data_IF_050230983956
#
_entry.id   IF_050230983956
#
_cell.length_a   1.000
_cell.length_b   1.000
_cell.length_c   1.000
_cell.angle_alpha   90.00
_cell.angle_beta   90.00
_cell.angle_gamma   90.00
#
_symmetry.space_group_name_H-M   'P 1'
#
loop_
_entity.id
_entity.type
_entity.pdbx_description
1 polymer ?
#
# COMPACT_ATOMS: atom_id res chain seq x y z
N UNK A 1 3.87 -21.21 27.52
CA UNK A 1 4.85 -19.98 26.61
C UNK A 1 4.40 -20.84 25.42
N UNK A 2 3.72 -20.70 24.17
CA UNK A 2 3.28 -21.08 22.94
C UNK A 2 4.24 -19.88 22.19
N UNK A 3 5.46 -20.74 21.73
CA UNK A 3 6.01 -19.63 21.05
C UNK A 3 5.77 -19.99 19.62
N UNK A 4 5.40 -18.09 19.07
CA UNK A 4 4.86 -18.29 17.81
C UNK A 4 6.14 -18.55 16.79
N UNK A 5 5.94 -19.58 15.99
CA UNK A 5 6.68 -20.14 14.93
C UNK A 5 7.04 -18.98 13.81
N UNK A 6 8.22 -18.37 13.85
CA UNK A 6 8.52 -17.32 13.20
C UNK A 6 8.34 -17.75 11.88
N UNK A 7 7.89 -16.71 10.63
CA UNK A 7 7.84 -17.10 8.95
C UNK A 7 9.31 -16.74 8.85
N UNK A 8 9.68 -17.49 8.36
CA UNK A 8 11.32 -17.39 7.73
C UNK A 8 11.17 -16.90 6.48
N UNK A 9 11.35 -15.50 6.35
CA UNK A 9 11.64 -14.94 4.57
C UNK A 9 12.22 -16.37 4.37
N UNK A 10 12.38 -16.81 2.92
CA UNK A 10 12.58 -17.21 2.01
C UNK A 10 13.82 -16.41 0.81
N UNK A 11 15.07 -16.86 0.57
CA UNK A 11 15.81 -16.44 -0.08
C UNK A 11 15.36 -17.48 -1.53
N UNK A 12 14.76 -17.07 -2.10
CA UNK A 12 14.75 -17.92 -3.33
C UNK A 12 13.94 -17.87 -4.40
N UNK A 13 14.20 -18.09 -5.72
CA UNK A 13 13.76 -17.62 -6.99
C UNK A 13 12.31 -18.70 -7.00
N UNK A 14 10.97 -18.58 -7.51
CA UNK A 14 10.27 -19.44 -7.41
C UNK A 14 9.61 -19.09 -9.12
N UNK A 15 9.53 -20.10 -9.86
CA UNK A 15 9.04 -20.03 -10.95
C UNK A 15 7.67 -20.42 -11.00
N UNK A 16 6.29 -19.89 -11.02
CA UNK A 16 4.97 -19.43 -10.39
C UNK A 16 4.38 -19.96 -12.12
N UNK A 17 3.76 -20.65 -12.13
CA UNK A 17 3.29 -21.41 -13.69
C UNK A 17 1.30 -20.79 -12.92
N UNK A 18 1.22 -19.76 -13.65
CA UNK A 18 -0.10 -18.77 -13.26
C UNK A 18 -0.90 -19.74 -14.52
N UNK A 19 -2.22 -20.49 -14.66
CA UNK A 19 -3.08 -20.42 -15.21
C UNK A 19 -4.18 -19.75 -14.97
N UNK A 20 -4.64 -18.67 -16.32
CA UNK A 20 -5.25 -17.62 -16.23
C UNK A 20 -6.79 -18.15 -16.53
N UNK A 21 -7.80 -18.12 -15.95
CA UNK A 21 -9.15 -18.28 -16.33
C UNK A 21 -9.84 -16.64 -17.03
N UNK A 22 -9.98 -16.30 -18.35
CA UNK A 22 -11.15 -15.49 -19.19
C UNK A 22 -12.38 -15.70 -18.48
N UNK A 23 -12.43 -14.59 -18.17
CA UNK A 23 -13.92 -14.39 -17.93
C UNK A 23 -14.42 -13.34 -18.87
N UNK A 24 -15.31 -13.58 -19.56
CA UNK A 24 -15.94 -12.97 -20.56
C UNK A 24 -17.38 -11.77 -20.10
N UNK A 25 -16.74 -10.70 -20.04
CA UNK A 25 -18.24 -9.61 -19.72
C UNK A 25 -19.03 -9.55 -21.09
N UNK A 26 -20.22 -10.27 -21.18
CA UNK A 26 -21.57 -9.57 -22.26
C UNK A 26 -21.85 -8.14 -21.87
N UNK A 27 -21.86 -7.14 -23.13
CA UNK A 27 -22.33 -6.05 -22.93
C UNK A 27 -24.27 -6.24 -23.73
N UNK A 28 -25.34 -5.84 -22.67
CA UNK A 28 -25.99 -5.96 -23.57
C UNK A 28 -26.56 -4.81 -24.65
N UNK A 29 -27.87 -4.76 -25.73
CA UNK A 29 -27.20 -4.06 -26.83
C UNK A 29 -28.19 -2.82 -26.44
N UNK A 30 -27.54 -1.60 -27.40
CA UNK A 30 -28.35 -0.19 -27.40
C UNK A 30 -29.33 -0.24 -28.44
N UNK A 31 -30.84 0.16 -28.08
CA UNK A 31 -31.55 0.59 -29.00
C UNK A 31 -31.49 1.88 -29.57
N UNK A 32 -32.16 1.89 -30.61
CA UNK A 32 -31.95 3.13 -31.75
C UNK A 32 -32.72 4.46 -31.21
N UNK A 33 -32.33 5.80 -31.51
CA UNK A 33 -33.59 6.94 -31.77
C UNK A 33 -32.84 7.18 -33.10
N UNK A 34 -33.94 7.79 -33.74
CA UNK A 34 -33.60 8.22 -35.02
C UNK A 34 -32.63 9.45 -35.24
N UNK A 35 -32.89 9.36 -36.78
CA UNK A 35 -32.22 10.45 -37.62
C UNK A 35 -32.47 11.70 -37.62
N UNK A 36 -31.62 13.08 -38.45
CA UNK A 36 -31.80 14.27 -38.53
C UNK A 36 -30.67 14.36 -39.96
N UNK A 37 -30.84 14.73 -41.00
CA UNK A 37 -29.49 14.68 -41.74
C UNK A 37 -28.62 16.04 -42.61
N UNK A 38 -27.47 15.37 -42.76
CA UNK A 38 -26.15 16.05 -43.41
C UNK A 38 -26.18 18.02 -43.70
N UNK A 39 -24.99 18.13 -43.46
CA UNK A 39 -23.89 18.36 -44.31
C UNK A 39 -22.90 18.15 -44.18
N UNK A 40 -22.41 17.95 -45.34
CA UNK A 40 -21.24 18.09 -45.92
C UNK A 40 -20.22 18.72 -46.12
N UNK A 41 -18.98 18.50 -45.22
CA UNK A 41 -17.61 19.65 -46.01
C UNK A 41 -16.75 18.05 -45.84
N UNK A 42 -15.42 18.50 -47.00
CA UNK A 42 -14.98 17.24 -47.06
C UNK A 42 -13.44 17.24 -46.28
N UNK A 43 -13.33 15.70 -45.76
CA UNK A 43 -12.07 15.92 -44.64
C UNK A 43 -10.78 15.83 -45.53
N UNK A 44 -9.75 16.77 -44.46
CA UNK A 44 -8.36 16.72 -44.45
C UNK A 44 -7.59 15.23 -44.58
N UNK A 45 -7.14 14.27 -45.10
CA UNK A 45 -6.09 13.11 -44.54
C UNK A 45 -5.44 14.12 -43.52
N UNK A 46 -5.70 12.98 -42.45
CA UNK A 46 -4.41 12.96 -41.20
C UNK A 46 -3.51 11.77 -41.80
N UNK A 47 -2.69 11.58 -42.12
CA UNK A 47 -1.82 10.41 -41.84
C UNK A 47 -1.56 10.20 -40.73
N UNK A 48 -2.59 8.92 -39.89
CA UNK A 48 -1.51 8.60 -38.58
C UNK A 48 -0.50 7.48 -38.93
N UNK A 49 -0.02 7.73 -38.63
CA UNK A 49 1.45 7.06 -38.68
C UNK A 49 1.62 6.62 -37.21
N UNK A 50 0.83 5.71 -37.20
CA UNK A 50 0.93 4.80 -36.24
C UNK A 50 2.58 4.19 -35.57
N UNK A 51 3.32 4.50 -34.63
CA UNK A 51 4.37 4.17 -34.24
C UNK A 51 4.03 2.66 -33.81
N UNK A 52 4.59 1.55 -33.63
CA UNK A 52 4.53 0.32 -32.57
C UNK A 52 4.54 0.98 -31.33
N UNK A 53 3.18 0.87 -30.56
CA UNK A 53 3.69 0.72 -29.38
C UNK A 53 4.74 -0.46 -28.30
N UNK A 54 5.46 -0.39 -28.03
CA UNK A 54 6.21 -1.63 -27.63
C UNK A 54 5.36 -2.26 -26.54
N UNK A 55 5.06 -3.81 -27.35
CA UNK A 55 4.63 -4.53 -25.93
C UNK A 55 5.49 -5.06 -24.96
N UNK A 56 5.67 -4.33 -24.45
CA UNK A 56 6.38 -5.02 -23.19
C UNK A 56 5.63 -6.12 -22.57
N UNK A 57 6.08 -7.03 -22.10
CA UNK A 57 5.33 -8.30 -22.03
C UNK A 57 5.12 -8.33 -20.37
N UNK A 58 3.60 -8.48 -20.56
CA UNK A 58 2.65 -8.50 -19.10
C UNK A 58 3.28 -9.18 -18.05
N UNK A 59 3.98 -10.41 -19.03
CA UNK A 59 4.32 -11.68 -17.93
C UNK A 59 6.07 -10.77 -17.44
N UNK A 60 6.78 -10.03 -17.66
CA UNK A 60 7.83 -9.24 -17.09
C UNK A 60 7.36 -8.38 -16.11
N UNK A 61 6.51 -7.29 -16.26
CA UNK A 61 5.56 -6.64 -15.38
C UNK A 61 4.89 -7.39 -13.90
N UNK A 62 4.18 -8.72 -14.48
CA UNK A 62 3.68 -9.53 -13.36
C UNK A 62 4.75 -10.12 -12.37
N UNK A 63 6.08 -10.38 -12.79
CA UNK A 63 7.31 -10.68 -11.88
C UNK A 63 8.08 -10.13 -11.28
N UNK A 64 7.89 -8.52 -11.57
CA UNK A 64 8.05 -7.65 -10.70
C UNK A 64 7.37 -7.60 -9.71
N UNK A 65 6.01 -7.16 -10.23
CA UNK A 65 4.93 -6.83 -9.57
C UNK A 65 4.57 -7.56 -8.09
N UNK A 66 4.66 -9.08 -8.21
CA UNK A 66 4.03 -10.37 -7.53
C UNK A 66 5.22 -10.88 -6.67
N UNK A 67 6.07 -10.42 -5.86
CA UNK A 67 6.63 -10.63 -5.38
C UNK A 67 6.47 -10.26 -3.44
N UNK A 68 5.86 -11.72 -2.66
CA UNK A 68 5.75 -11.07 -1.46
C UNK A 68 6.36 -10.76 -0.41
N UNK A 69 6.02 -9.35 -0.20
CA UNK A 69 6.62 -8.84 0.88
C UNK A 69 7.69 -9.83 2.42
N UNK A 70 7.31 -11.51 2.21
CA UNK A 70 8.04 -12.05 3.10
C UNK A 70 9.49 -12.88 2.42
N UNK A 71 9.55 -12.39 1.17
CA UNK A 71 10.97 -12.36 0.49
C UNK A 71 11.68 -11.01 0.61
N UNK A 72 12.95 -11.22 1.31
CA UNK A 72 13.89 -10.44 1.54
C UNK A 72 14.55 -10.36 -0.39
N UNK A 73 15.04 -8.85 -0.27
CA UNK A 73 15.59 -8.51 -1.52
C UNK A 73 17.09 -8.21 -1.23
N UNK A 74 17.76 -8.75 -2.44
CA UNK A 74 19.31 -8.95 -2.07
C UNK A 74 19.38 -7.09 -2.71
N UNK A 75 20.92 -6.36 -2.62
CA UNK A 75 21.26 -5.10 -3.08
C UNK A 75 21.03 -5.06 -4.62
N UNK A 76 20.19 -4.30 -4.80
CA UNK A 76 20.01 -4.04 -6.36
C UNK A 76 18.70 -3.97 -6.88
N UNK A 77 18.04 -5.08 -6.06
CA UNK A 77 17.03 -5.52 -6.48
C UNK A 77 15.63 -4.70 -5.93
N UNK A 78 14.93 -4.30 -6.59
CA UNK A 78 13.74 -3.45 -6.49
C UNK A 78 12.97 -3.87 -5.15
N UNK A 79 12.85 -2.98 -4.23
CA UNK A 79 11.52 -2.98 -2.90
C UNK A 79 10.16 -3.35 -3.77
N UNK A 80 9.23 -3.48 -2.44
CA UNK A 80 8.12 -3.53 -3.35
C UNK A 80 7.41 -2.26 -2.97
N UNK A 81 6.82 -2.03 -3.74
CA UNK A 81 6.35 -0.42 -3.66
C UNK A 81 5.26 0.03 -3.11
N UNK A 82 4.77 0.42 -1.90
CA UNK A 82 4.11 0.99 -0.99
C UNK A 82 3.42 2.49 -0.97
N UNK A 83 2.17 2.49 -1.42
CA UNK A 83 1.59 4.00 -1.32
C UNK A 83 1.19 4.49 -0.25
N UNK A 84 2.15 5.12 0.58
CA UNK A 84 1.70 5.92 1.32
C UNK A 84 0.45 6.86 1.60
N UNK A 85 -0.42 6.07 2.52
CA UNK A 85 -1.88 7.02 2.77
C UNK A 85 -2.36 6.88 1.06
N UNK A 86 -2.39 5.76 0.72
CA UNK A 86 -2.73 5.79 -0.84
C UNK A 86 -1.50 6.42 -2.34
N UNK A 87 -2.07 7.08 -3.22
CA UNK A 87 -1.33 7.98 -4.00
C UNK A 87 -1.63 9.14 -3.06
N UNK A 88 -1.17 9.69 -2.30
CA UNK A 88 -1.09 10.99 -1.62
C UNK A 88 -0.71 12.36 -1.96
N UNK A 89 -0.03 11.52 -3.42
CA UNK A 89 0.46 13.27 -4.14
C UNK A 89 -0.21 13.43 -5.20
N UNK A 90 -1.67 12.91 -5.54
CA UNK A 90 -2.50 12.51 -6.77
C UNK A 90 -4.45 12.64 -6.01
N UNK A 91 -4.10 12.34 -4.77
CA UNK A 91 -5.49 12.90 -4.07
C UNK A 91 -5.50 12.74 -2.52
N UNK A 92 -6.41 13.18 -1.95
CA UNK A 92 -6.17 13.44 -0.13
C UNK A 92 -6.04 12.02 0.28
N UNK A 93 -4.96 12.21 1.34
CA UNK A 93 -4.37 11.20 2.16
C UNK A 93 -5.67 10.49 2.68
N UNK A 94 -5.47 9.20 2.89
CA UNK A 94 -6.29 8.62 4.13
C UNK A 94 -7.88 8.37 3.19
N UNK A 95 -7.82 8.62 1.71
CA UNK A 95 -9.33 8.93 1.40
C UNK A 95 -9.36 7.59 0.28
N UNK A 96 -10.78 6.81 0.04
CA UNK A 96 -11.12 5.97 -1.01
C UNK A 96 -10.92 6.62 -2.28
N UNK A 97 -10.32 7.61 -2.66
CA UNK A 97 -10.16 8.29 -4.05
C UNK A 97 -8.25 7.99 -3.95
N UNK A 98 -7.56 8.38 -2.90
CA UNK A 98 -6.27 8.11 -2.89
C UNK A 98 -5.97 6.53 -2.87
N UNK A 99 -6.91 5.99 -2.52
CA UNK A 99 -6.51 4.20 -2.27
C UNK A 99 -6.96 3.62 -4.05
N UNK A 100 -7.88 4.43 -4.60
CA UNK A 100 -8.26 3.81 -6.06
C UNK A 100 -6.73 4.13 -6.58
N UNK A 101 -6.26 5.57 -6.77
CA UNK A 101 -5.63 6.03 -7.64
C UNK A 101 -4.38 5.12 -7.40
N UNK A 102 -3.74 4.85 -5.72
CA UNK A 102 -3.16 3.70 -5.71
C UNK A 102 -2.74 2.43 -6.29
N UNK A 103 -4.27 1.71 -6.57
CA UNK A 103 -4.14 0.75 -7.19
C UNK A 103 -4.07 1.03 -9.15
N UNK A 104 -4.09 1.84 -9.12
CA UNK A 104 -4.58 2.46 -10.78
C UNK A 104 -2.78 2.95 -11.03
N UNK A 105 -2.50 3.44 -10.49
CA UNK A 105 -0.72 3.69 -10.65
C UNK A 105 0.30 2.02 -10.48
N UNK A 106 -0.34 1.15 -10.05
CA UNK A 106 0.21 -0.15 -9.89
C UNK A 106 0.91 -0.45 -8.80
N UNK A 107 0.87 0.27 -7.74
CA UNK A 107 1.53 -0.13 -6.42
C UNK A 107 1.07 -1.61 -5.79
N UNK A 108 2.10 -1.87 -5.32
CA UNK A 108 1.60 -3.45 -4.53
C UNK A 108 1.11 -3.05 -3.24
N UNK A 109 1.70 -2.45 -2.35
CA UNK A 109 0.67 -2.11 -1.19
C UNK A 109 -0.20 -0.76 -1.83
N UNK A 110 -1.07 -0.30 -0.48
CA UNK A 110 -1.66 0.35 -0.65
C UNK A 110 -1.51 1.05 1.27
N UNK A 111 -0.55 1.38 1.65
CA UNK A 111 -0.64 2.11 2.76
C UNK A 111 -1.78 3.16 3.21
N UNK A 112 -2.03 2.28 5.20
CA UNK A 112 -3.27 3.18 5.09
C UNK A 112 -2.82 3.31 6.95
N UNK A 113 -3.21 4.67 7.36
CA UNK A 113 -3.35 4.92 8.94
C UNK A 113 -5.24 4.45 9.95
N UNK A 114 -4.78 4.23 10.83
CA UNK A 114 -5.87 3.56 11.71
C UNK A 114 -6.29 4.31 12.77
N UNK A 115 -7.21 4.63 12.90
CA UNK A 115 -7.90 5.19 14.54
C UNK A 115 -9.06 4.72 14.96
N UNK A 116 -9.37 4.90 16.27
CA UNK A 116 -10.59 4.13 16.99
C UNK A 116 -11.57 5.42 16.82
N UNK A 117 -12.88 5.71 16.31
CA UNK A 117 -13.83 6.21 16.75
C UNK A 117 -14.18 6.55 18.56
N UNK A 118 -15.35 7.52 18.89
CA UNK A 118 -15.52 7.44 19.75
C UNK A 118 -16.43 6.27 20.37
N UNK A 119 -16.78 5.75 19.55
CA UNK A 119 -17.81 4.43 19.09
C UNK A 119 -17.38 2.79 19.28
N UNK A 120 -15.73 3.04 19.39
CA UNK A 120 -15.07 2.19 18.87
C UNK A 120 -14.74 1.62 17.17
N UNK A 121 -15.58 2.39 16.56
CA UNK A 121 -15.02 1.55 14.87
C UNK A 121 -13.66 2.22 14.49
N UNK A 122 -13.04 1.18 13.34
CA UNK A 122 -11.42 2.11 13.21
C UNK A 122 -11.94 2.57 11.89
N UNK A 123 -11.24 3.83 11.83
CA UNK A 123 -11.35 4.66 11.04
C UNK A 123 -10.32 5.36 10.40
N UNK A 124 -10.22 5.42 8.80
CA UNK A 124 -8.92 5.87 8.20
C UNK A 124 -8.47 7.29 8.50
N UNK A 125 -7.48 7.67 9.40
CA UNK A 125 -7.12 9.31 9.02
C UNK A 125 -5.54 8.94 10.20
N UNK A 126 -4.82 9.97 9.75
CA UNK A 126 -3.33 9.40 10.41
C UNK A 126 -3.24 10.73 11.23
N UNK A 127 -3.91 11.45 11.63
CA UNK A 127 -3.61 12.68 12.76
C UNK A 127 -4.66 12.29 14.06
N UNK A 128 -4.62 12.42 15.44
CA UNK A 128 -5.51 12.77 16.29
C UNK A 128 -6.45 13.38 16.36
N UNK A 129 -6.40 14.18 15.53
CA UNK A 129 -7.69 15.25 15.38
C UNK A 129 -8.11 15.04 13.79
N UNK A 130 -9.18 15.57 13.46
CA UNK A 130 -9.93 15.48 12.09
C UNK A 130 -9.51 17.07 11.53
N UNK A 131 -8.70 18.20 12.44
CA UNK A 131 -8.28 19.79 11.81
C UNK A 131 -7.76 19.69 10.54
N UNK A 132 -6.53 18.99 10.20
CA UNK A 132 -5.41 18.75 9.06
C UNK A 132 -6.19 18.68 7.68
N UNK A 133 -7.01 17.30 7.38
CA UNK A 133 -7.59 17.04 6.69
C UNK A 133 -9.39 16.94 6.28
N UNK A 134 -9.69 17.65 7.18
CA UNK A 134 -10.99 17.55 7.43
C UNK A 134 -12.30 19.39 7.35
N UNK A 135 -12.64 19.18 7.09
CA UNK A 135 -13.70 20.46 7.19
C UNK A 135 -14.35 20.48 9.21
N UNK A 136 -13.98 19.70 9.91
CA UNK A 136 -13.81 19.95 11.18
C UNK A 136 -12.93 19.83 12.12
N UNK A 137 -13.59 19.86 13.27
CA UNK A 137 -12.19 20.38 14.47
C UNK A 137 -12.69 18.88 15.71
N UNK A 138 -11.56 18.81 16.35
CA UNK A 138 -11.10 18.43 17.23
C UNK A 138 -10.98 16.72 17.52
N UNK A 139 -10.78 15.80 18.52
CA UNK A 139 -10.22 14.90 18.19
C UNK A 139 -11.27 13.59 18.18
N UNK A 140 -10.83 12.12 16.80
CA UNK A 140 -11.23 11.55 16.61
C UNK A 140 -11.58 10.48 17.53
N UNK A 141 -10.86 10.15 18.81
CA UNK A 141 -11.24 9.45 19.91
C UNK A 141 -12.54 10.15 20.65
N UNK A 142 -12.65 11.66 20.22
CA UNK A 142 -14.12 12.14 20.96
C UNK A 142 -15.43 11.75 20.01
N UNK A 143 -15.13 11.75 18.84
CA UNK A 143 -16.07 11.94 17.73
C UNK A 143 -16.88 10.50 17.27
N UNK A 144 -17.88 10.42 17.61
CA UNK A 144 -18.69 8.99 17.17
C UNK A 144 -18.50 8.37 15.04
N UNK A 145 -18.87 7.56 14.62
CA UNK A 145 -18.48 7.35 13.64
C UNK A 145 -19.28 8.01 12.59
N UNK A 146 -20.47 8.66 13.19
CA UNK A 146 -21.47 9.17 12.32
C UNK A 146 -20.96 11.01 12.28
N UNK A 147 -20.29 11.47 13.30
CA UNK A 147 -19.63 12.27 13.03
C UNK A 147 -18.69 12.65 12.23
N UNK A 148 -17.97 11.20 12.50
CA UNK A 148 -16.82 11.22 11.43
C UNK A 148 -16.85 11.24 9.83
N UNK A 149 -17.94 10.46 9.74
CA UNK A 149 -18.41 10.16 8.60
C UNK A 149 -19.21 11.61 7.39
N UNK A 150 -19.75 12.41 8.70
CA UNK A 150 -20.18 13.59 7.88
C UNK A 150 -18.82 15.03 7.92
N UNK A 151 -18.04 14.41 7.90
CA UNK A 151 -17.00 15.53 7.26
C UNK A 151 -16.21 15.57 5.95
N UNK A 152 -15.46 16.57 5.70
CA UNK A 152 -15.22 16.65 4.13
C UNK A 152 -13.60 16.56 4.52
N UNK A 153 -13.45 15.34 3.97
CA UNK A 153 -12.06 15.04 3.83
C UNK A 153 -10.77 15.31 2.70
N UNK A 154 -12.11 15.76 1.73
CA UNK A 154 -10.84 16.21 0.32
C UNK A 154 -11.20 17.38 -0.18
N UNK A 155 -11.85 18.37 0.17
CA UNK A 155 -11.76 20.28 -0.23
C UNK A 155 -10.47 20.47 0.23
N UNK A 156 -9.73 20.26 1.58
CA UNK A 156 -8.99 20.37 1.76
C UNK A 156 -6.92 20.67 0.46
N UNK A 157 -7.25 19.47 0.12
CA UNK A 157 -6.77 18.87 -1.27
C UNK A 157 -6.93 19.73 -2.24
N UNK A 158 -8.01 20.05 -2.69
CA UNK A 158 -8.61 20.22 -3.90
C UNK A 158 -10.19 20.27 -3.80
N UNK A 159 -10.80 21.61 -4.44
CA UNK A 159 -12.34 21.19 -4.63
C UNK A 159 -12.68 20.06 -5.80
N UNK A 160 -12.07 19.25 -6.68
CA UNK A 160 -12.49 18.07 -7.33
C UNK A 160 -13.17 16.89 -6.35
N UNK A 161 -12.26 17.02 -4.72
CA UNK A 161 -12.49 16.10 -4.11
C UNK A 161 -13.70 16.24 -2.44
N UNK A 162 -14.57 16.98 -3.21
CA UNK A 162 -15.39 17.48 -2.21
C UNK A 162 -16.42 17.20 -1.98
N UNK A 163 -16.69 17.05 -0.52
CA UNK A 163 -17.77 16.21 -0.13
C UNK A 163 -16.91 14.41 0.23
N UNK A 164 -16.28 14.21 0.07
CA UNK A 164 -15.75 13.00 -0.02
C UNK A 164 -15.24 12.89 2.03
N UNK A 165 -15.53 11.73 2.16
CA UNK A 165 -15.37 11.52 3.92
C UNK A 165 -14.43 10.71 4.10
N UNK A 166 -14.52 10.11 5.33
CA UNK A 166 -13.38 9.89 6.16
C UNK A 166 -13.65 8.59 5.62
N UNK A 167 -12.84 7.64 5.43
CA UNK A 167 -13.13 6.25 5.42
C UNK A 167 -13.37 5.32 6.70
N UNK A 168 -13.92 4.36 6.40
CA UNK A 168 -13.74 3.02 7.78
C UNK A 168 -12.85 2.13 7.47
N UNK A 169 -12.57 1.25 8.18
CA UNK A 169 -11.38 -0.18 7.98
C UNK A 169 -12.32 -1.26 6.95
N UNK A 170 -13.31 -1.52 7.05
CA UNK A 170 -14.17 -1.74 6.06
C UNK A 170 -14.45 -2.03 5.02
N UNK A 171 -14.90 -0.43 4.95
CA UNK A 171 -14.59 0.02 3.34
C UNK A 171 -13.51 -0.23 2.36
N UNK A 172 -12.31 0.09 3.17
CA UNK A 172 -11.08 -0.24 2.41
C UNK A 172 -10.80 -1.47 2.20
N UNK A 173 -11.02 -2.50 3.34
CA UNK A 173 -10.76 -3.63 3.18
C UNK A 173 -11.34 -4.52 2.44
N UNK A 174 -12.76 -4.34 2.01
CA UNK A 174 -13.88 -4.64 0.67
C UNK A 174 -12.99 -3.83 -0.81
N UNK A 175 -12.50 -2.91 -0.24
CA UNK A 175 -11.78 -2.46 -1.68
C UNK A 175 -10.51 -3.56 -2.18
N UNK A 176 -9.64 -3.48 -1.41
CA UNK A 176 -8.82 -4.48 -1.36
C UNK A 176 -9.40 -5.79 -1.34
N UNK A 177 -10.19 -6.90 -0.96
CA UNK A 177 -10.76 -7.68 -1.50
C UNK A 177 -11.29 -8.17 -2.85
N UNK A 178 -12.05 -7.13 -3.40
CA UNK A 178 -12.33 -6.80 -4.91
C UNK A 178 -11.27 -6.55 -5.93
N UNK A 179 -10.43 -5.90 -5.32
CA UNK A 179 -9.46 -5.41 -6.47
C UNK A 179 -7.56 -6.10 -6.61
N UNK A 180 -8.14 -6.78 -4.93
CA UNK A 180 -6.88 -8.08 -5.41
C UNK A 180 -5.42 -6.96 -4.74
N UNK A 181 -5.75 -6.14 -4.02
CA UNK A 181 -5.04 -5.28 -4.07
C UNK A 181 -4.25 -5.80 -2.22
N UNK A 182 -2.85 -5.72 -1.61
CA UNK A 182 -2.51 -5.86 -0.66
C UNK A 182 -2.71 -4.54 0.11
N UNK A 183 -2.61 -4.57 1.46
CA UNK A 183 -2.82 -3.09 2.63
C UNK A 183 -1.73 -3.44 3.61
N UNK A 184 -1.06 -2.13 3.70
CA UNK A 184 -0.28 -2.01 4.99
C UNK A 184 -0.96 -1.44 6.04
N UNK A 185 -1.40 -1.54 7.08
CA UNK A 185 -2.41 -0.64 7.66
C UNK A 185 -1.16 -0.80 9.23
N UNK A 186 -1.32 1.11 9.50
CA UNK A 186 -0.71 1.77 10.89
C UNK A 186 -1.99 1.48 11.59
N UNK A 187 -1.25 0.98 12.44
CA UNK A 187 -1.92 1.17 14.39
C UNK A 187 -1.69 2.32 14.63
N UNK A 188 -2.55 3.82 14.58
CA UNK A 188 -1.77 4.89 15.02
C UNK A 188 -1.94 4.61 16.60
N UNK A 189 -0.72 4.70 17.61
CA UNK A 189 -0.77 4.58 19.39
C UNK A 189 -0.73 3.45 19.63
N UNK A 190 -1.32 2.95 20.81
CA UNK A 190 -1.25 2.30 21.36
C UNK A 190 -2.50 1.66 21.82
N UNK A 191 -3.07 0.39 20.98
CA UNK A 191 -4.36 0.00 20.93
C UNK A 191 -4.53 -1.23 22.13
N UNK A 192 -5.84 -1.20 22.65
CA UNK A 192 -5.81 -2.04 23.76
C UNK A 192 -6.17 -3.68 22.45
N UNK A 193 -5.98 -4.75 23.46
CA UNK A 193 -6.67 -6.25 23.00
C UNK A 193 -7.91 -6.04 22.61
N UNK A 194 -8.88 -6.03 23.32
CA UNK A 194 -9.87 -5.76 22.14
C UNK A 194 -10.03 -5.06 20.69
N UNK A 195 -9.71 -3.85 21.01
CA UNK A 195 -9.11 -2.75 19.67
C UNK A 195 -8.75 -3.62 18.67
N UNK A 196 -7.49 -4.29 18.66
CA UNK A 196 -6.54 -5.44 18.00
C UNK A 196 -7.46 -6.65 17.73
N UNK A 197 -8.05 -6.77 18.34
CA UNK A 197 -9.40 -8.33 17.86
C UNK A 197 -10.22 -7.98 16.64
N UNK A 198 -10.83 -6.94 17.11
CA UNK A 198 -12.04 -6.12 16.10
C UNK A 198 -11.40 -5.97 15.16
N UNK A 199 -10.10 -5.92 14.95
CA UNK A 199 -9.37 -5.58 13.40
C UNK A 199 -9.25 -6.60 12.83
N UNK A 200 -8.60 -7.45 13.55
CA UNK A 200 -8.06 -8.90 13.30
C UNK A 200 -9.57 -9.69 12.78
N UNK A 201 -10.65 -9.41 13.22
CA UNK A 201 -11.37 -10.25 12.71
C UNK A 201 -11.93 -9.64 11.60
N UNK A 202 -11.98 -8.22 11.20
CA UNK A 202 -12.39 -7.74 9.98
C UNK A 202 -11.59 -8.13 9.09
N UNK A 203 -10.45 -8.77 9.12
CA UNK A 203 -9.39 -8.60 8.02
C UNK A 203 -9.74 -10.20 7.79
N UNK A 204 -9.54 -11.63 8.30
CA UNK A 204 -10.09 -12.67 8.56
C UNK A 204 -11.15 -13.36 8.13
N UNK A 205 -12.31 -11.89 8.08
CA UNK A 205 -13.74 -12.27 8.44
C UNK A 205 -13.50 -11.88 6.63
N UNK A 206 -13.08 -11.10 5.93
CA UNK A 206 -13.26 -10.97 4.40
C UNK A 206 -11.94 -11.59 3.48
N UNK A 207 -10.82 -12.73 4.24
CA UNK A 207 -10.52 -13.57 4.12
C UNK A 207 -8.48 -12.89 3.54
N UNK A 208 -8.12 -11.73 4.34
CA UNK A 208 -7.26 -10.99 3.87
C UNK A 208 -5.92 -10.92 4.39
N UNK A 209 -5.79 -12.22 5.40
CA UNK A 209 -4.60 -12.10 6.47
C UNK A 209 -4.00 -12.36 5.94
N UNK A 210 -3.45 -13.33 4.40
CA UNK A 210 -1.98 -12.92 3.69
C UNK A 210 -1.85 -12.26 2.95
N UNK A 211 -2.56 -11.02 2.76
CA UNK A 211 -2.46 -10.02 1.91
C UNK A 211 -2.31 -8.94 2.43
N UNK A 212 -2.38 -8.66 3.64
CA UNK A 212 -2.73 -7.54 4.68
C UNK A 212 -1.02 -7.65 5.66
N UNK A 213 -0.39 -6.64 5.60
CA UNK A 213 0.58 -6.52 7.22
C UNK A 213 0.53 -5.28 7.53
N UNK A 214 0.62 -5.54 8.84
CA UNK A 214 0.46 -4.67 10.03
C UNK A 214 1.69 -4.08 10.53
N UNK A 215 1.17 -2.48 10.79
CA UNK A 215 2.46 -1.82 11.37
C UNK A 215 2.16 -1.31 12.52
N UNK A 216 3.26 -0.52 13.43
CA UNK A 216 2.94 0.36 14.56
C UNK A 216 4.34 0.90 15.10
N UNK A 217 4.27 2.29 15.69
CA UNK A 217 5.20 2.42 16.28
C UNK A 217 5.10 2.29 17.77
N UNK A 218 4.18 1.76 18.41
CA UNK A 218 3.89 1.06 19.63
C UNK A 218 4.52 -0.55 19.69
N UNK A 219 5.30 -0.69 20.48
CA UNK A 219 6.04 -1.92 20.47
C UNK A 219 4.80 -2.81 21.49
N UNK A 220 4.12 -2.30 22.52
CA UNK A 220 2.71 -2.86 22.94
C UNK A 220 1.66 -3.31 21.83
N UNK A 221 1.48 -2.77 20.67
CA UNK A 221 0.51 -2.52 19.33
C UNK A 221 1.09 -3.68 18.56
N UNK A 222 2.56 -4.24 18.64
CA UNK A 222 3.24 -4.69 17.61
C UNK A 222 2.81 -6.15 18.16
N UNK A 223 3.15 -6.75 19.28
CA UNK A 223 3.44 -7.72 20.41
C UNK A 223 1.90 -8.17 20.53
N UNK A 224 0.92 -7.35 20.73
CA UNK A 224 -0.42 -7.79 20.48
C UNK A 224 -1.23 -7.94 19.50
N UNK A 225 -0.81 -7.66 18.10
CA UNK A 225 -0.97 -7.82 16.70
C UNK A 225 -0.31 -9.51 16.45
N UNK A 226 0.94 -9.73 16.74
CA UNK A 226 1.61 -10.81 16.67
C UNK A 226 0.97 -11.95 17.72
N UNK A 227 0.52 -11.52 18.72
CA UNK A 227 -0.25 -12.68 20.02
C UNK A 227 -1.42 -13.15 19.24
N UNK A 228 -2.20 -11.71 18.85
CA UNK A 228 -3.61 -11.81 18.14
C UNK A 228 -4.08 -12.96 17.48
N UNK A 229 -3.20 -12.58 15.98
CA UNK A 229 -2.82 -13.08 14.48
C UNK A 229 -1.41 -13.11 14.56
N UNK A 230 -1.23 -14.77 14.32
CA UNK A 230 0.40 -15.82 14.36
C UNK A 230 0.35 -15.06 13.11
N UNK A 231 -0.52 -15.39 12.11
CA UNK A 231 -0.28 -15.48 10.78
C UNK A 231 -0.57 -14.23 9.76
N UNK A 232 -0.39 -13.34 10.73
CA UNK A 232 -0.86 -11.89 10.02
C UNK A 232 1.29 -11.40 10.09
N UNK A 233 1.47 -10.66 9.42
CA UNK A 233 3.16 -10.13 9.08
C UNK A 233 2.98 -8.87 9.52
N UNK A 234 3.74 -8.05 10.57
CA UNK A 234 3.92 -7.19 11.69
C UNK A 234 5.02 -6.91 11.31
N UNK A 235 5.38 -5.13 11.27
CA UNK A 235 6.27 -4.39 11.27
C UNK A 235 6.24 -3.53 12.57
N UNK A 236 7.47 -3.04 12.90
CA UNK A 236 7.67 -2.28 13.46
C UNK A 236 8.39 -0.99 13.50
N UNK A 237 7.35 0.11 13.09
CA UNK A 237 8.08 1.27 13.00
C UNK A 237 8.80 1.89 14.31
N UNK A 238 10.03 2.34 13.13
CA UNK A 238 11.36 2.75 14.03
C UNK A 238 11.43 4.51 13.19
N UNK A 239 12.63 5.66 14.26
CA UNK A 239 13.12 6.00 13.29
C UNK A 239 14.58 5.83 12.47
N UNK A 240 15.52 4.75 13.19
CA UNK A 240 16.92 4.70 12.81
C UNK A 240 16.80 2.72 13.01
N UNK A 241 17.43 2.06 11.89
CA UNK A 241 17.88 0.53 11.95
C UNK A 241 19.14 0.31 12.05
N UNK A 242 19.67 -0.06 13.65
CA UNK A 242 20.61 0.06 14.51
C UNK A 242 20.30 -1.22 14.43
N UNK A 243 21.14 -2.13 15.62
CA UNK A 243 21.45 -2.80 16.49
C UNK A 243 20.53 -3.37 17.50
N UNK A 244 20.66 -2.24 18.24
CA UNK A 244 19.55 -2.32 19.13
C UNK A 244 17.84 -2.46 18.48
N UNK A 245 18.10 -1.95 17.38
CA UNK A 245 16.26 -1.77 16.68
C UNK A 245 16.24 -3.02 16.64
N UNK A 246 17.47 -3.92 15.72
CA UNK A 246 16.99 -5.26 15.30
C UNK A 246 16.78 -6.05 16.69
N UNK A 247 17.83 -6.08 17.68
CA UNK A 247 17.12 -6.72 19.00
C UNK A 247 16.02 -6.36 19.77
N UNK A 248 15.44 -5.23 19.47
CA UNK A 248 13.98 -5.28 19.75
C UNK A 248 13.43 -5.52 19.51
N UNK A 249 12.79 -5.55 17.98
CA UNK A 249 12.18 -5.87 16.91
C UNK A 249 12.09 -7.82 16.80
N UNK A 250 13.11 -8.36 16.85
CA UNK A 250 13.27 -9.63 17.46
C UNK A 250 12.48 -10.23 18.83
N UNK A 251 12.91 -9.22 19.48
CA UNK A 251 11.85 -9.41 21.13
C UNK A 251 10.65 -9.21 21.53
N UNK A 252 9.94 -8.63 20.26
CA UNK A 252 8.72 -8.27 20.55
C UNK A 252 7.89 -9.05 19.30
N UNK A 253 8.44 -10.18 18.77
CA UNK A 253 8.33 -10.51 17.63
C UNK A 253 7.32 -10.12 16.14
N UNK A 254 8.72 -8.90 16.06
CA UNK A 254 8.11 -8.35 14.69
C UNK A 254 8.93 -9.25 13.38
N UNK A 255 8.17 -9.43 12.50
CA UNK A 255 8.20 -9.68 11.09
C UNK A 255 9.36 -8.84 10.24
N UNK A 256 9.03 -7.94 10.46
CA UNK A 256 9.74 -6.52 9.64
C UNK A 256 10.31 -5.64 10.73
N UNK A 257 10.95 -4.53 10.44
CA UNK A 257 11.14 -3.19 11.19
C UNK A 257 11.45 -2.07 9.90
N UNK A 258 10.57 -0.89 10.01
CA UNK A 258 10.41 0.00 9.20
C UNK A 258 10.83 1.30 9.90
N UNK A 259 11.88 1.67 9.38
CA UNK A 259 12.82 2.44 9.51
C UNK A 259 12.08 3.49 9.03
N UNK A 260 12.43 5.06 9.38
CA UNK A 260 12.46 6.48 8.65
C UNK A 260 13.95 6.50 7.69
N UNK A 261 15.26 5.80 8.40
CA UNK A 261 16.00 5.66 7.63
C UNK A 261 17.16 4.19 7.66
N UNK A 262 17.53 4.10 7.00
CA UNK A 262 18.94 3.11 6.67
C UNK A 262 19.86 3.10 6.03
N UNK A 263 20.38 2.26 6.66
CA UNK A 263 22.14 1.83 6.01
C UNK A 263 22.33 0.44 5.48
N UNK A 264 23.54 0.03 4.54
CA UNK A 264 23.58 -0.67 3.88
C UNK A 264 24.04 -1.80 5.47
N UNK A 265 24.22 -1.54 6.19
CA UNK A 265 24.90 -2.47 7.28
C UNK A 265 23.53 -2.67 8.02
N UNK A 266 22.83 -1.58 8.40
CA UNK A 266 21.45 -2.13 9.14
C UNK A 266 20.51 -3.03 8.50
N UNK A 267 20.45 -2.93 7.22
CA UNK A 267 19.68 -3.78 6.61
C UNK A 267 20.18 -5.12 6.31
N UNK A 268 21.27 -5.46 5.89
CA UNK A 268 22.34 -6.60 6.28
C UNK A 268 22.20 -7.23 7.59
N UNK A 269 21.79 -6.39 8.40
CA UNK A 269 21.88 -7.25 10.38
C UNK A 269 20.00 -7.22 10.16
N UNK A 270 19.40 -6.65 9.38
CA UNK A 270 17.37 -6.94 9.92
C UNK A 270 17.55 -8.66 8.90
N UNK A 271 17.91 -8.78 7.72
CA UNK A 271 17.90 -9.71 6.70
C UNK A 271 18.56 -11.22 7.33
N UNK A 272 19.62 -10.62 8.50
CA UNK A 272 20.50 -11.83 9.16
C UNK A 272 19.84 -12.47 10.04
N UNK A 273 18.94 -11.44 10.72
CA UNK A 273 17.78 -11.99 11.91
C UNK A 273 16.61 -11.99 11.10
N UNK A 274 16.05 -12.08 9.57
CA UNK A 274 14.60 -13.28 9.37
C UNK A 274 13.80 -11.82 9.63
N UNK A 275 14.49 -10.70 9.34
CA UNK A 275 13.61 -9.12 9.11
C UNK A 275 13.18 -8.58 7.73
N UNK A 276 12.52 -8.42 7.23
CA UNK A 276 11.89 -7.52 6.53
C UNK A 276 12.42 -5.80 6.82
N UNK A 277 12.90 -5.29 5.91
CA UNK A 277 12.76 -3.60 5.95
C UNK A 277 12.28 -2.85 5.37
N UNK A 278 11.21 -1.94 5.43
CA UNK A 278 10.58 -0.78 4.66
C UNK A 278 10.86 0.09 5.21
N UNK A 279 11.31 1.25 4.20
CA UNK A 279 11.88 2.53 4.20
C UNK A 279 10.72 3.77 4.08
N UNK A 280 10.37 4.73 4.82
CA UNK A 280 8.97 5.74 4.71
C UNK A 280 10.05 6.70 4.95
N UNK A 281 9.43 7.63 4.67
CA UNK A 281 8.65 8.61 3.50
C UNK A 281 9.64 9.15 2.20
N UNK A 282 9.80 7.89 1.81
CA UNK A 282 11.14 8.26 0.50
C UNK A 282 9.86 8.82 -1.26
N UNK A 283 10.14 10.04 -1.43
CA UNK A 283 9.55 10.25 -2.77
C UNK A 283 10.88 11.07 -3.82
N UNK A 284 12.05 11.10 -3.42
CA UNK A 284 13.28 11.37 -3.80
C UNK A 284 13.71 10.29 -4.92
N UNK A 285 14.23 10.32 -6.13
CA UNK A 285 14.46 9.58 -7.05
C UNK A 285 15.75 8.95 -6.37
N UNK A 286 16.99 10.11 -5.72
CA UNK A 286 18.23 9.89 -5.48
C UNK A 286 18.09 8.63 -3.94
N UNK A 287 17.04 8.93 -2.97
CA UNK A 287 16.82 7.98 -1.89
C UNK A 287 16.03 6.44 -2.84
N UNK A 288 15.52 6.24 -3.91
CA UNK A 288 15.29 5.00 -4.25
C UNK A 288 16.24 4.47 -4.37
N UNK A 289 17.24 4.93 -5.19
CA UNK A 289 18.70 4.59 -5.96
C UNK A 289 19.15 4.01 -4.73
N UNK A 290 19.89 4.41 -3.64
CA UNK A 290 20.05 4.28 -2.30
C UNK A 290 19.40 3.11 -1.73
N UNK A 291 18.25 3.15 -1.44
CA UNK A 291 17.46 2.24 -1.07
C UNK A 291 17.44 0.89 -1.69
N UNK A 292 17.51 1.12 -3.30
CA UNK A 292 17.68 -0.35 -3.50
C UNK A 292 19.06 -1.05 -3.80
N UNK A 293 19.64 -0.16 -3.92
CA UNK A 293 21.71 -0.68 -3.61
C UNK A 293 21.50 -1.12 -2.39
N UNK A 294 21.30 -0.84 -1.53
CA UNK A 294 20.76 -1.54 0.33
C UNK A 294 20.05 -3.02 -0.23
N UNK A 295 19.24 -3.15 -0.94
CA UNK A 295 18.41 -4.59 -1.39
C UNK A 295 16.89 -3.86 0.03
N UNK A 296 16.52 -2.88 0.65
CA UNK A 296 15.30 -2.51 1.22
C UNK A 296 14.50 -3.67 0.35
N UNK A 297 13.43 -3.82 1.03
CA UNK A 297 12.27 -4.72 0.95
C UNK A 297 10.85 -4.41 0.89
N UNK A 298 10.77 -2.61 0.88
CA UNK A 298 9.88 -1.91 0.25
C UNK A 298 10.10 -0.79 0.84
N UNK A 299 9.39 0.38 -0.37
CA UNK A 299 9.79 1.69 -0.33
C UNK A 299 8.20 2.06 -0.11
N UNK A 300 7.80 2.90 1.05
CA UNK A 300 7.00 3.54 1.49
C UNK A 300 7.19 4.82 0.73
N UNK A 301 6.25 5.52 -0.33
CA UNK A 301 6.42 6.81 -0.59
C UNK A 301 4.63 7.40 -1.00
N UNK A 302 4.70 8.68 -1.48
CA UNK A 302 3.50 9.71 -1.60
C UNK A 302 3.20 9.62 -3.34
N UNK A 303 4.58 8.89 -4.39
CA UNK A 303 4.54 9.20 -5.18
C UNK A 303 4.49 7.80 -6.11
N UNK A 304 4.03 6.75 -6.03
CA UNK A 304 3.78 5.48 -6.16
C UNK A 304 4.37 5.66 -7.75
N UNK A 305 3.44 6.13 -8.51
CA UNK A 305 3.61 6.26 -9.83
C UNK A 305 4.85 6.78 -10.65
N UNK A 306 5.75 7.32 -9.97
CA UNK A 306 6.68 7.84 -9.96
C UNK A 306 7.94 6.73 -9.87
N UNK A 307 8.14 5.79 -8.41
CA UNK A 307 8.09 5.26 -8.42
C UNK A 307 8.24 3.99 -9.38
N UNK A 308 7.03 3.65 -9.49
CA UNK A 308 7.08 2.55 -11.32
C UNK A 308 7.88 2.71 -11.71
N UNK A 309 7.07 3.95 -12.30
CA UNK A 309 7.96 4.44 -13.74
C UNK A 309 9.81 4.67 -13.72
N UNK A 310 10.18 5.10 -12.32
CA UNK A 310 11.29 4.90 -12.55
C UNK A 310 12.23 3.15 -12.42
N UNK A 311 11.57 2.68 -11.92
CA UNK A 311 11.90 1.31 -11.43
C UNK A 311 11.51 0.25 -12.68
N UNK A 312 10.85 0.57 -13.64
CA UNK A 312 10.69 0.56 -14.87
C UNK A 312 11.89 0.71 -16.20
N UNK A 313 12.25 1.91 -15.74
CA UNK A 313 13.30 2.50 -16.56
C UNK A 313 14.58 1.66 -16.31
N UNK A 314 14.78 1.50 -15.02
CA UNK A 314 16.36 1.01 -14.63
C UNK A 314 15.84 -0.45 -15.33
N UNK A 315 14.70 -1.16 -14.89
CA UNK A 315 14.61 -2.77 -15.70
C UNK A 315 15.01 -2.54 -17.27
N UNK A 316 14.28 -1.80 -18.25
CA UNK A 316 14.35 -1.79 -19.76
C UNK A 316 16.15 -1.18 -19.72
N UNK A 317 16.92 -1.00 -18.95
CA UNK A 317 18.12 -0.06 -19.60
C UNK A 317 18.96 -1.15 -18.63
N UNK A 318 18.88 -2.02 -17.87
CA UNK A 318 19.35 -3.23 -17.42
C UNK A 318 19.65 -4.61 -18.42
N UNK A 319 17.85 -4.65 -19.62
CA UNK A 319 17.89 -5.39 -20.88
C UNK A 319 18.25 -5.29 -21.61
N UNK A 320 18.93 -4.08 -21.87
CA UNK A 320 19.69 -3.66 -22.80
C UNK A 320 18.48 -3.12 -24.23
N UNK A 321 17.57 -2.68 -23.54
CA UNK A 321 16.08 -2.44 -24.40
C UNK A 321 16.21 -0.72 -24.87
N UNK A 322 17.41 -0.02 -24.71
CA UNK A 322 16.95 1.33 -25.47
C UNK A 322 18.51 1.61 -26.80
#
# INVERSE_FOLDING_TARGET
MSGRRRRLWSTGAIGVAASLALATFSSPPAEALASHPAHSRPAAEVSTASAPAAKTSLAALDAIILRPLTVLRGPGEAGAIIAHRGNSSAAPENTMPAFVSSIESGAEYCEIDIRLSKDGVPVVIHDRSVDRTTNGAGAVSEMTISELRALDAGSWLSETFAGTPIPTLDEVLALAASSGTRVLIEYKGTWSKAGVKTTVDMIEAVGLTSTVVAQSFSQKTVARIADAAPELTVGWLTEDLDASTVATATAIEADAVNPRTATARGVARAHRAGLGVFVWTQDAETDWRALTAMGVDGIITNRPDALLEWVLDREKSAAGLF
#
